data_IF_581669801891
#
_entry.id   IF_581669801891
#
_cell.length_a   1.000
_cell.length_b   1.000
_cell.length_c   1.000
_cell.angle_alpha   90.00
_cell.angle_beta   90.00
_cell.angle_gamma   90.00
#
_symmetry.space_group_name_H-M   'P 1'
#
loop_
_entity.id
_entity.type
_entity.pdbx_description
1 polymer ?
#
# COMPACT_ATOMS: atom_id res chain seq x y z
N UNK A 1 19.11 -3.36 -31.23
CA UNK A 1 19.34 -3.52 -30.04
C UNK A 1 20.64 -2.70 -29.16
N UNK A 2 19.97 -1.99 -27.99
CA UNK A 2 21.11 -0.76 -26.98
C UNK A 2 21.94 -1.68 -26.14
N UNK A 3 23.01 -1.99 -26.19
CA UNK A 3 23.71 -2.64 -24.66
C UNK A 3 24.27 -1.50 -23.87
N UNK A 4 23.48 -1.60 -22.91
CA UNK A 4 23.71 -0.18 -22.09
C UNK A 4 24.70 -0.91 -20.86
N UNK A 5 26.08 -0.55 -20.85
CA UNK A 5 27.45 -1.31 -20.04
C UNK A 5 26.75 -0.26 -18.64
N UNK A 6 26.40 -1.03 -17.87
CA UNK A 6 26.32 -0.95 -16.39
C UNK A 6 27.40 -0.22 -15.98
N UNK A 7 28.77 -0.32 -16.35
CA UNK A 7 29.52 -0.12 -15.37
C UNK A 7 30.42 1.59 -15.45
N UNK A 8 29.21 2.18 -16.14
CA UNK A 8 29.08 3.74 -16.34
C UNK A 8 28.16 4.45 -15.67
N UNK A 9 27.09 3.71 -14.73
CA UNK A 9 26.23 4.21 -14.13
C UNK A 9 26.65 4.63 -12.63
N UNK A 10 26.37 5.99 -12.25
CA UNK A 10 27.06 6.43 -10.95
C UNK A 10 27.35 5.30 -9.50
N UNK A 11 27.93 5.19 -9.20
CA UNK A 11 27.74 3.92 -7.81
C UNK A 11 26.96 4.35 -6.86
N UNK A 12 25.88 4.89 -6.89
CA UNK A 12 25.14 5.66 -5.29
C UNK A 12 25.45 4.86 -4.49
N UNK A 13 25.78 5.74 -3.20
CA UNK A 13 26.17 4.90 -2.00
C UNK A 13 25.13 3.94 -1.73
N UNK A 14 25.31 2.47 -0.96
CA UNK A 14 24.33 1.60 -0.89
C UNK A 14 23.89 1.90 1.01
N UNK A 15 22.73 2.76 1.12
CA UNK A 15 22.32 3.05 2.28
C UNK A 15 21.48 1.50 2.85
N UNK A 16 21.41 1.17 3.68
CA UNK A 16 20.69 0.38 4.32
C UNK A 16 19.93 0.63 5.72
N UNK A 17 18.68 0.38 5.29
CA UNK A 17 17.41 0.84 6.33
C UNK A 17 17.04 -0.36 7.47
N UNK A 18 17.28 -0.84 8.42
CA UNK A 18 15.87 -1.23 8.82
C UNK A 18 14.48 -1.20 10.03
N UNK A 19 14.02 -1.86 9.68
CA UNK A 19 12.56 -1.79 9.80
C UNK A 19 11.81 -2.28 11.02
N UNK A 20 11.31 -1.85 12.10
CA UNK A 20 10.81 -2.19 12.90
C UNK A 20 9.85 -1.49 13.09
N UNK A 21 8.52 -2.57 13.50
CA UNK A 21 6.82 -2.39 13.89
C UNK A 21 6.78 -1.42 15.53
N UNK A 22 6.47 -0.08 15.39
CA UNK A 22 5.53 0.75 16.94
C UNK A 22 4.54 -0.25 16.86
N UNK A 23 4.52 -0.77 17.99
CA UNK A 23 3.42 -1.42 18.77
C UNK A 23 2.38 -0.87 19.26
N UNK A 24 1.40 -1.68 19.50
CA UNK A 24 0.38 -1.04 20.52
C UNK A 24 -0.65 0.10 19.94
N UNK A 25 -0.96 -0.14 18.33
CA UNK A 25 -1.69 1.34 17.74
C UNK A 25 -2.56 0.46 16.78
N UNK A 26 -2.82 -0.67 15.99
CA UNK A 26 -3.19 -1.57 15.10
C UNK A 26 -3.85 -2.67 15.58
N UNK A 27 -4.98 -3.06 15.52
CA UNK A 27 -5.66 -4.16 15.56
C UNK A 27 -4.72 -5.27 15.06
N UNK A 28 -4.05 -5.23 13.67
CA UNK A 28 -3.25 -6.01 12.66
C UNK A 28 -2.59 -6.83 13.37
N UNK A 29 -2.12 -6.12 14.73
CA UNK A 29 -0.89 -6.41 15.46
C UNK A 29 -1.44 -7.60 16.46
N UNK A 30 -2.88 -8.20 16.84
CA UNK A 30 -3.08 -8.58 17.74
C UNK A 30 -3.74 -9.97 17.07
N UNK A 31 -3.06 -11.09 17.70
CA UNK A 31 -3.68 -12.75 17.28
C UNK A 31 -4.59 -13.23 16.57
N UNK A 32 -5.83 -12.09 17.43
CA UNK A 32 -7.14 -11.87 17.30
C UNK A 32 -8.23 -11.20 15.90
N UNK A 33 -6.92 -10.80 15.21
CA UNK A 33 -7.79 -9.97 14.54
C UNK A 33 -7.33 -10.85 12.95
N UNK A 34 -8.62 -11.19 12.06
CA UNK A 34 -9.11 -11.89 11.10
C UNK A 34 -8.41 -10.94 9.97
N UNK A 35 -7.79 -11.58 8.99
CA UNK A 35 -7.32 -10.20 8.05
C UNK A 35 -9.03 -10.55 7.16
N UNK A 36 -9.17 -9.73 7.12
CA UNK A 36 -10.37 -9.48 6.51
C UNK A 36 -10.74 -7.68 5.96
N UNK A 37 -11.07 -7.75 4.78
CA UNK A 37 -11.50 -6.18 4.28
C UNK A 37 -10.64 -4.73 4.62
N UNK A 38 -11.44 -3.66 4.74
CA UNK A 38 -10.83 -2.70 5.38
C UNK A 38 -11.18 -2.47 6.58
N UNK A 39 -10.87 -2.42 7.74
CA UNK A 39 -11.11 -2.42 9.03
C UNK A 39 -11.91 -1.39 9.33
N UNK A 40 -12.55 -1.10 9.98
CA UNK A 40 -13.38 0.17 10.63
C UNK A 40 -11.64 1.06 11.68
N UNK A 41 -12.09 2.18 11.08
CA UNK A 41 -10.93 3.28 11.66
C UNK A 41 -9.47 3.24 10.73
N UNK A 42 -9.67 2.53 10.20
CA UNK A 42 -8.32 1.98 8.90
C UNK A 42 -7.62 0.72 10.23
N UNK A 43 -8.21 0.34 11.49
CA UNK A 43 -7.72 -0.95 11.97
C UNK A 43 -7.39 -0.13 13.69
N UNK A 44 -6.91 1.24 14.09
CA UNK A 44 -6.72 1.96 14.91
C UNK A 44 -7.39 1.04 16.23
N UNK A 45 -7.02 0.44 17.43
CA UNK A 45 -7.45 -0.12 18.37
C UNK A 45 -8.62 1.52 19.29
N UNK A 46 -7.78 2.59 19.48
CA UNK A 46 -8.42 3.38 20.05
C UNK A 46 -9.79 3.58 19.21
N UNK A 47 -10.85 3.51 19.87
CA UNK A 47 -12.33 3.26 19.85
C UNK A 47 -12.64 5.18 19.71
N UNK A 48 -12.17 6.12 20.76
CA UNK A 48 -12.64 6.89 21.15
C UNK A 48 -12.89 8.03 19.67
N UNK A 49 -13.72 9.00 19.89
CA UNK A 49 -13.90 10.14 18.87
C UNK A 49 -13.04 10.92 18.80
N UNK A 50 -12.01 11.16 19.34
CA UNK A 50 -10.95 11.83 19.26
C UNK A 50 -9.15 11.06 18.61
N UNK A 51 -9.70 9.27 18.31
CA UNK A 51 -8.91 8.56 17.93
C UNK A 51 -7.52 9.08 17.21
N UNK A 52 -7.82 9.91 16.43
CA UNK A 52 -6.87 10.11 14.81
C UNK A 52 -6.18 11.73 15.56
N UNK A 53 -6.64 12.71 16.50
CA UNK A 53 -5.97 13.72 16.81
C UNK A 53 -4.59 12.93 18.47
N UNK A 54 -5.71 11.69 18.85
CA UNK A 54 -4.73 10.79 19.97
C UNK A 54 -3.42 10.13 19.31
N UNK A 55 -4.11 9.33 18.04
CA UNK A 55 -2.82 8.62 17.59
C UNK A 55 -1.66 9.68 16.79
N UNK A 56 -1.76 10.67 16.25
CA UNK A 56 -0.97 12.12 16.10
C UNK A 56 0.04 12.41 16.90
N UNK A 57 -0.91 12.68 17.88
CA UNK A 57 0.26 13.06 18.88
C UNK A 57 1.19 12.17 19.97
N UNK A 58 0.92 11.18 19.62
CA UNK A 58 1.57 9.44 20.07
C UNK A 58 2.96 9.34 19.09
N UNK A 59 2.00 9.75 17.69
CA UNK A 59 3.60 9.54 16.66
C UNK A 59 4.36 10.26 16.82
N UNK A 60 3.86 12.09 17.36
CA UNK A 60 4.82 13.08 18.01
C UNK A 60 6.01 12.74 18.85
N UNK A 61 5.20 12.39 20.02
CA UNK A 61 5.98 12.25 20.87
C UNK A 61 6.40 11.30 20.95
N UNK A 62 6.54 10.07 20.19
CA UNK A 62 7.37 9.06 19.71
C UNK A 62 8.54 9.53 18.66
N UNK A 63 8.29 10.62 17.84
CA UNK A 63 9.51 11.07 16.99
C UNK A 63 10.03 12.10 18.17
N UNK A 64 9.81 12.84 19.16
CA UNK A 64 10.21 13.86 20.02
C UNK A 64 11.29 13.00 21.22
N UNK A 65 10.62 11.62 21.29
CA UNK A 65 11.39 11.04 22.13
C UNK A 65 12.89 10.00 21.37
N UNK A 66 12.29 10.08 20.28
CA UNK A 66 13.86 9.54 19.55
C UNK A 66 14.62 10.25 19.20
N UNK A 67 15.52 10.42 20.31
CA UNK A 67 17.21 11.55 20.21
C UNK A 67 18.19 11.23 19.13
N UNK A 68 17.91 10.54 18.04
CA UNK A 68 18.87 10.81 17.02
C UNK A 68 18.62 11.07 15.75
N UNK A 69 19.34 11.29 14.47
CA UNK A 69 19.39 11.49 13.45
C UNK A 69 18.82 10.51 12.57
N UNK A 70 19.03 9.57 12.74
CA UNK A 70 19.36 8.04 12.20
C UNK A 70 18.10 7.05 12.30
N UNK A 71 17.41 7.63 13.32
CA UNK A 71 15.84 6.96 13.32
C UNK A 71 14.43 7.73 13.16
N UNK A 72 13.36 7.34 12.38
CA UNK A 72 12.05 7.84 12.25
C UNK A 72 10.93 7.48 12.46
N UNK A 73 9.71 7.45 13.04
CA UNK A 73 8.61 7.11 12.96
C UNK A 73 8.03 7.46 11.46
N UNK A 74 7.32 6.58 11.01
CA UNK A 74 6.37 6.31 9.60
C UNK A 74 5.62 5.46 9.66
N UNK A 75 4.30 5.95 9.48
CA UNK A 75 2.94 5.46 9.35
C UNK A 75 2.43 4.93 7.53
N UNK A 76 2.45 4.04 7.54
CA UNK A 76 1.85 3.87 6.24
C UNK A 76 0.50 3.11 5.92
N UNK A 77 -0.70 3.88 4.89
CA UNK A 77 -1.79 2.99 4.90
C UNK A 77 -1.56 2.40 3.59
N UNK A 78 -1.39 1.04 3.44
CA UNK A 78 -1.23 0.16 2.31
C UNK A 78 -2.63 -0.67 2.58
N UNK A 79 -2.95 -0.01 0.85
CA UNK A 79 -4.42 -0.75 0.76
C UNK A 79 -4.12 -1.57 -0.67
N UNK A 80 -4.70 -2.91 -0.55
CA UNK A 80 -5.39 -3.42 -1.74
C UNK A 80 -6.80 -3.32 -1.95
N UNK A 81 -6.76 -3.10 -3.65
CA UNK A 81 -8.52 -2.53 -3.66
C UNK A 81 -8.92 -4.51 -3.77
N UNK A 82 -10.12 -4.44 -3.68
CA UNK A 82 -11.15 -5.65 -3.63
C UNK A 82 -11.08 -6.02 -4.98
N UNK A 83 -11.48 -6.80 -5.37
CA UNK A 83 -12.02 -7.47 -6.65
C UNK A 83 -12.85 -6.46 -7.50
N UNK A 84 -11.78 -6.27 -8.34
CA UNK A 84 -12.82 -5.15 -9.90
C UNK A 84 -13.28 -5.90 -10.54
N UNK A 85 -14.03 -5.80 -11.86
CA UNK A 85 -14.24 -5.59 -13.24
C UNK A 85 -13.01 -6.07 -14.00
N UNK A 86 -11.78 -5.08 -13.90
CA UNK A 86 -10.76 -5.91 -14.24
C UNK A 86 -10.17 -6.90 -13.89
N UNK A 87 -10.31 -7.37 -12.80
CA UNK A 87 -9.90 -8.78 -12.11
C UNK A 87 -10.92 -9.87 -12.76
N UNK A 88 -12.26 -8.96 -12.82
CA UNK A 88 -13.24 -10.57 -13.68
C UNK A 88 -12.55 -10.50 -15.51
N UNK A 89 -12.69 -9.23 -16.10
CA UNK A 89 -12.21 -9.27 -17.19
C UNK A 89 -10.83 -10.17 -17.38
N UNK A 90 -9.64 -10.30 -16.74
CA UNK A 90 -8.35 -10.67 -16.93
C UNK A 90 -8.57 -12.55 -16.51
N UNK A 91 -9.51 -12.43 -15.35
CA UNK A 91 -9.81 -14.18 -15.22
C UNK A 91 -10.59 -14.65 -16.13
N UNK A 92 -11.65 -14.09 -17.22
CA UNK A 92 -12.33 -14.61 -18.15
C UNK A 92 -11.11 -14.50 -19.51
N UNK A 93 -10.75 -13.24 -19.64
CA UNK A 93 -9.54 -13.40 -20.70
C UNK A 93 -8.33 -14.18 -20.72
N UNK A 94 -7.84 -14.50 -19.37
CA UNK A 94 -6.53 -14.84 -18.97
C UNK A 94 -5.65 -13.65 -19.21
N UNK A 95 -4.21 -14.11 -18.80
CA UNK A 95 -3.15 -12.90 -18.52
C UNK A 95 -2.38 -12.27 -19.92
N UNK A 96 -2.43 -13.41 -20.58
CA UNK A 96 -1.43 -13.35 -21.54
C UNK A 96 -2.70 -12.40 -22.94
N UNK A 97 -4.01 -12.78 -23.14
CA UNK A 97 -4.65 -11.98 -23.86
C UNK A 97 -5.68 -10.32 -23.22
N UNK A 98 -5.48 -10.90 -21.54
CA UNK A 98 -5.24 -9.32 -20.81
C UNK A 98 -4.46 -8.31 -21.28
N UNK A 99 -3.14 -8.96 -20.96
CA UNK A 99 -1.99 -8.20 -21.25
C UNK A 99 -1.76 -7.87 -22.70
N UNK A 100 -1.84 -8.22 -23.53
CA UNK A 100 -1.78 -7.87 -24.86
C UNK A 100 -3.07 -6.94 -25.83
N UNK A 101 -4.45 -7.12 -25.21
CA UNK A 101 -5.08 -6.44 -25.69
C UNK A 101 -6.48 -5.82 -25.42
N UNK A 102 -7.07 -6.70 -23.99
CA UNK A 102 -8.25 -6.40 -23.24
C UNK A 102 -7.32 -5.50 -22.00
N UNK A 103 -6.54 -4.82 -21.51
CA UNK A 103 -6.25 -4.14 -20.79
C UNK A 103 -6.00 -2.60 -21.30
N UNK A 104 -5.78 -2.97 -22.62
CA UNK A 104 -5.74 -1.49 -23.14
C UNK A 104 -7.61 -0.93 -23.84
N UNK A 105 -8.21 -1.52 -23.80
CA UNK A 105 -9.27 -1.36 -23.92
C UNK A 105 -9.88 -1.06 -22.56
N UNK A 106 -11.70 -0.06 -22.83
CA UNK A 106 -12.14 -0.26 -21.18
C UNK A 106 -13.27 -1.16 -21.33
N UNK A 107 -13.63 -1.61 -22.39
CA UNK A 107 -14.92 -2.64 -22.02
C UNK A 107 -14.91 -3.86 -23.29
N UNK A 108 -15.77 -5.01 -22.97
CA UNK A 108 -15.79 -6.00 -23.96
C UNK A 108 -17.21 -5.44 -24.32
N UNK A 109 -18.01 -4.45 -23.82
CA UNK A 109 -19.68 -4.66 -24.53
C UNK A 109 -20.46 -4.98 -23.22
N UNK A 110 -19.77 -5.75 -22.51
CA UNK A 110 -20.62 -6.36 -21.98
C UNK A 110 -20.30 -6.21 -20.55
N UNK A 111 -19.22 -5.46 -19.81
CA UNK A 111 -18.28 -5.43 -18.86
C UNK A 111 -17.63 -4.03 -18.99
N UNK A 112 -18.03 -3.49 -17.94
CA UNK A 112 -16.72 -2.04 -17.75
C UNK A 112 -15.53 -2.30 -17.03
N UNK A 113 -14.39 -1.84 -16.96
CA UNK A 113 -13.24 -2.05 -16.59
C UNK A 113 -12.61 -0.66 -16.38
N UNK A 114 -12.43 -0.21 -17.82
CA UNK A 114 -11.99 1.67 -17.48
C UNK A 114 -12.56 2.77 -17.37
N UNK A 115 -12.44 3.69 -17.65
CA UNK A 115 -13.00 4.77 -17.33
C UNK A 115 -13.74 4.75 -18.39
N UNK A 116 -15.68 4.83 -17.82
CA UNK A 116 -16.42 5.27 -19.21
C UNK A 116 -16.11 6.85 -19.55
N UNK A 117 -15.90 7.46 -20.67
CA UNK A 117 -15.62 8.24 -21.37
C UNK A 117 -16.92 9.54 -20.76
N UNK A 118 -16.75 10.67 -20.26
CA UNK A 118 -18.06 11.09 -20.28
C UNK A 118 -17.93 12.09 -21.43
#
# INVERSE_FOLDING_TARGET
MVLINESSWPKVPTVHYTFELAQGFFLQELDETEPTGLPDRFGLIDASPQRWELFQDKVKTLQLQENTDDSSYKVFFVGRHGQGWHNLAEAKYGTSAWNSYWSHLNTDGQIVWGRRGR
#
